data_IF_518582589156
#
_entry.id   IF_518582589156
#
_cell.length_a   1.000
_cell.length_b   1.000
_cell.length_c   1.000
_cell.angle_alpha   90.00
_cell.angle_beta   90.00
_cell.angle_gamma   90.00
#
_symmetry.space_group_name_H-M   'P 1'
#
loop_
_entity.id
_entity.type
_entity.pdbx_description
1 polymer ?
#
# COMPACT_ATOMS: atom_id res chain seq x y z
N UNK A 1 -3.10 8.01 -3.11
CA UNK A 1 -3.86 8.72 -2.13
C UNK A 1 -2.66 8.81 -0.95
N UNK A 2 -3.04 10.20 -0.60
CA UNK A 2 -1.60 10.21 0.39
C UNK A 2 -2.45 9.75 1.98
N UNK A 3 -1.36 9.44 2.95
CA UNK A 3 -2.01 9.04 4.53
C UNK A 3 -0.81 9.20 5.21
N UNK A 4 -1.34 10.02 5.87
CA UNK A 4 -0.57 10.82 7.23
C UNK A 4 -0.61 10.13 8.36
N UNK A 5 0.24 9.46 8.81
CA UNK A 5 0.69 8.63 10.15
C UNK A 5 1.46 9.42 11.09
N UNK A 6 1.24 9.20 12.12
CA UNK A 6 1.62 9.58 13.74
C UNK A 6 0.84 9.63 14.94
N UNK A 7 0.96 10.41 15.82
CA UNK A 7 0.63 10.40 16.81
C UNK A 7 -0.62 10.98 16.85
N UNK A 8 -2.00 11.05 18.17
CA UNK A 8 -2.97 11.91 17.87
C UNK A 8 -2.36 12.84 18.21
N UNK A 9 -3.15 14.40 18.12
CA UNK A 9 -2.65 15.68 18.65
C UNK A 9 -1.48 16.60 17.61
N UNK A 10 -1.21 15.98 16.30
CA UNK A 10 -0.28 16.29 15.50
C UNK A 10 -0.96 16.99 14.19
N UNK A 11 -2.36 17.52 14.63
CA UNK A 11 -3.12 18.30 13.90
C UNK A 11 -2.79 17.67 12.31
N UNK A 12 -2.68 16.40 11.89
CA UNK A 12 -3.13 16.21 10.73
C UNK A 12 -3.85 16.29 9.55
N UNK A 13 -5.27 16.39 10.06
CA UNK A 13 -6.28 16.92 9.42
C UNK A 13 -6.42 18.22 8.96
N UNK A 14 -5.78 18.71 9.90
CA UNK A 14 -5.78 20.67 9.98
C UNK A 14 -4.74 20.50 8.13
N UNK A 15 -3.88 20.12 9.00
CA UNK A 15 -2.66 20.11 7.55
C UNK A 15 -3.10 19.96 6.02
N UNK A 16 -3.81 19.00 6.16
CA UNK A 16 -5.05 18.56 4.73
C UNK A 16 -5.49 19.85 4.38
N UNK A 17 -6.19 20.50 5.21
CA UNK A 17 -7.25 22.03 4.89
C UNK A 17 -6.15 23.23 4.39
N UNK A 18 -4.74 23.38 4.83
CA UNK A 18 -4.00 23.88 4.82
C UNK A 18 -3.16 23.75 2.95
N UNK A 19 -3.50 22.72 2.13
CA UNK A 19 -3.44 22.26 1.06
C UNK A 19 -3.74 23.47 0.00
N UNK A 20 -4.57 24.10 0.48
CA UNK A 20 -5.65 24.73 -0.72
C UNK A 20 -5.55 26.11 -0.03
N UNK A 21 -5.70 27.51 -1.06
CA UNK A 21 -5.78 28.46 -0.75
C UNK A 21 -7.03 28.55 0.02
N UNK A 22 -7.37 29.62 1.10
CA UNK A 22 -8.40 29.79 1.80
C UNK A 22 -9.57 29.62 1.08
N UNK A 23 -9.83 30.64 -0.10
CA UNK A 23 -10.82 30.62 -1.04
C UNK A 23 -11.52 29.34 -1.76
N UNK A 24 -10.42 28.27 -1.80
CA UNK A 24 -10.68 26.83 -2.06
C UNK A 24 -11.01 26.00 -1.10
N UNK A 25 -10.89 26.18 0.30
CA UNK A 25 -11.16 25.36 1.18
C UNK A 25 -12.53 24.90 1.00
N UNK A 26 -13.64 25.64 0.26
CA UNK A 26 -14.87 24.78 0.30
C UNK A 26 -14.77 23.38 -0.56
N UNK A 27 -13.86 23.00 -1.41
CA UNK A 27 -13.13 22.55 -1.88
C UNK A 27 -12.78 21.09 -1.58
N UNK A 28 -12.35 21.43 0.14
CA UNK A 28 -11.80 20.01 0.90
C UNK A 28 -12.66 20.10 1.60
N UNK A 29 -12.83 18.69 2.24
CA UNK A 29 -14.15 17.40 2.96
C UNK A 29 -13.45 17.20 3.70
N UNK A 30 -12.82 17.35 4.99
CA UNK A 30 -13.05 16.34 6.26
C UNK A 30 -13.75 15.17 6.67
N UNK A 31 -13.31 13.94 7.00
CA UNK A 31 -14.29 13.11 7.66
C UNK A 31 -15.24 12.83 6.83
N UNK A 32 -14.79 12.37 5.54
CA UNK A 32 -15.73 11.35 4.48
C UNK A 32 -15.56 10.31 4.67
N UNK A 33 -16.87 9.32 4.94
CA UNK A 33 -16.63 8.01 4.91
C UNK A 33 -16.57 7.51 3.77
N UNK A 34 -16.06 6.40 3.16
CA UNK A 34 -16.08 6.09 2.30
C UNK A 34 -16.52 4.37 1.82
N UNK A 35 -18.40 4.56 1.13
CA UNK A 35 -19.06 3.75 0.69
C UNK A 35 -19.35 3.61 -0.27
N UNK A 36 -19.03 2.90 -1.07
CA UNK A 36 -18.80 2.47 -2.69
C UNK A 36 -20.56 2.34 -3.12
N UNK A 37 -20.88 1.84 -1.93
CA UNK A 37 -22.56 0.94 -2.08
C UNK A 37 -23.39 2.13 -2.29
N UNK A 38 -23.24 3.46 -0.91
CA UNK A 38 -23.99 4.68 -0.98
C UNK A 38 -23.72 5.60 -1.82
N UNK A 39 -24.93 6.17 -2.99
CA UNK A 39 -25.09 6.77 -3.61
C UNK A 39 -24.62 8.43 -3.16
N UNK A 40 -24.92 8.91 -1.94
CA UNK A 40 -24.41 9.94 -1.35
C UNK A 40 -23.12 10.15 -0.66
N UNK A 41 -22.85 9.02 -0.38
CA UNK A 41 -21.75 8.84 0.05
C UNK A 41 -20.59 9.39 -1.17
N UNK A 42 -20.70 8.58 -2.08
CA UNK A 42 -20.22 8.85 -3.19
C UNK A 42 -19.72 10.42 -3.82
N UNK A 43 -21.47 11.05 -3.72
CA UNK A 43 -21.49 12.13 -4.56
C UNK A 43 -20.82 13.25 -3.62
N UNK A 44 -20.77 13.02 -2.18
CA UNK A 44 -19.84 13.68 -1.21
C UNK A 44 -18.68 13.88 -1.30
N UNK A 45 -17.92 12.38 -1.92
CA UNK A 45 -16.64 12.33 -2.35
C UNK A 45 -16.37 12.83 -3.69
N UNK A 46 -17.09 12.92 -4.80
CA UNK A 46 -17.35 13.20 -6.02
C UNK A 46 -17.21 14.56 -6.16
N UNK A 47 -17.73 15.38 -5.22
CA UNK A 47 -17.88 16.88 -5.10
C UNK A 47 -16.63 17.79 -4.81
N UNK A 48 -15.85 17.21 -4.10
CA UNK A 48 -14.69 17.38 -3.85
C UNK A 48 -12.79 17.64 -4.63
N UNK A 49 -12.47 18.81 -4.18
CA UNK A 49 -10.72 17.91 -4.72
C UNK A 49 -9.95 16.95 -4.09
N UNK A 50 -10.14 17.52 -2.42
CA UNK A 50 -9.43 16.93 -1.70
C UNK A 50 -10.31 16.44 -0.79
N UNK A 51 -10.87 14.59 -0.76
CA UNK A 51 -11.82 14.56 0.19
C UNK A 51 -10.67 14.00 1.33
N UNK A 52 -10.84 14.45 2.81
CA UNK A 52 -9.81 13.51 3.62
C UNK A 52 -11.04 12.51 3.78
N UNK A 53 -10.55 10.77 4.03
CA UNK A 53 -11.46 9.94 3.73
C UNK A 53 -11.42 9.37 5.68
N UNK A 54 -12.04 9.21 6.37
CA UNK A 54 -12.73 9.23 7.66
C UNK A 54 -12.51 7.15 8.11
N UNK A 55 -12.07 6.88 9.18
CA UNK A 55 -12.27 5.65 9.71
C UNK A 55 -11.71 4.59 8.66
N UNK A 56 -10.46 4.99 7.97
CA UNK A 56 -10.13 4.14 7.20
C UNK A 56 -9.01 2.62 7.91
N UNK A 57 -9.19 3.38 9.13
CA UNK A 57 -7.81 2.27 9.92
C UNK A 57 -8.23 0.73 9.88
N UNK A 58 -9.72 0.55 9.76
CA UNK A 58 -10.59 -0.90 10.33
C UNK A 58 -10.37 -1.49 8.35
N UNK A 59 -10.37 -0.08 7.56
CA UNK A 59 -10.26 -0.44 5.99
C UNK A 59 -9.20 -1.25 5.47
N UNK A 60 -8.21 -0.81 6.28
CA UNK A 60 -7.11 -0.93 5.78
C UNK A 60 -6.44 -2.04 6.29
N UNK A 61 -7.17 -2.66 7.51
CA UNK A 61 -7.11 -4.16 7.95
C UNK A 61 -7.57 -4.72 7.17
N UNK A 62 -7.30 -5.98 6.40
CA UNK A 62 -7.48 -6.87 5.06
C UNK A 62 -9.14 -6.89 4.26
N UNK A 63 -9.90 -6.68 5.31
CA UNK A 63 -11.30 -6.47 4.54
C UNK A 63 -11.82 -5.59 3.66
N UNK A 64 -11.39 -4.30 3.69
CA UNK A 64 -12.00 -3.07 3.08
C UNK A 64 -11.05 -2.37 2.31
N UNK A 65 -9.32 -2.89 2.20
CA UNK A 65 -8.05 -2.68 1.34
C UNK A 65 -8.80 -2.98 -0.68
N UNK A 66 -9.40 -4.29 -0.50
CA UNK A 66 -9.87 -4.12 -2.03
C UNK A 66 -10.80 -3.28 -2.45
N UNK A 67 -11.78 -2.73 -1.45
CA UNK A 67 -12.71 -1.78 -2.07
C UNK A 67 -11.86 -0.67 -2.27
N UNK A 68 -11.26 0.03 -1.48
CA UNK A 68 -10.26 1.08 -1.33
C UNK A 68 -10.01 1.01 -3.11
N UNK A 69 -8.82 -0.26 -2.92
CA UNK A 69 -7.96 -0.01 -4.32
C UNK A 69 -8.81 -0.03 -5.79
N UNK A 70 -9.65 -0.96 -5.78
CA UNK A 70 -11.02 -0.41 -6.36
C UNK A 70 -11.52 0.81 -7.13
N UNK A 71 -12.00 1.25 -5.72
CA UNK A 71 -12.57 2.83 -5.69
C UNK A 71 -10.96 3.80 -6.18
N UNK A 72 -9.85 3.88 -5.53
CA UNK A 72 -8.93 4.97 -6.03
C UNK A 72 -8.07 4.36 -7.65
N UNK A 73 -8.37 3.05 -7.84
CA UNK A 73 -8.01 2.68 -9.36
C UNK A 73 -9.10 3.50 -10.65
N UNK A 74 -10.39 3.77 -10.09
CA UNK A 74 -11.78 4.80 -11.06
C UNK A 74 -11.33 5.68 -11.49
N UNK A 75 -11.47 6.11 -12.74
CA UNK A 75 -11.31 7.03 -13.28
C UNK A 75 -12.45 7.72 -13.60
N UNK A 76 -13.50 7.15 -13.92
CA UNK A 76 -15.13 7.77 -14.22
C UNK A 76 -16.24 6.98 -13.59
N UNK A 77 -17.04 7.55 -12.49
CA UNK A 77 -18.35 6.94 -12.07
C UNK A 77 -19.87 7.56 -12.78
N UNK A 78 -20.62 6.37 -13.02
CA UNK A 78 -22.44 6.67 -13.31
C UNK A 78 -22.30 6.48 -12.37
N UNK A 79 -23.15 7.70 -11.66
CA UNK A 79 -24.16 7.91 -10.48
C UNK A 79 -25.52 8.66 -11.40
N UNK A 80 -26.41 7.83 -10.83
CA UNK A 80 -28.20 8.20 -10.85
C UNK A 80 -28.07 9.13 -9.80
N UNK A 81 -28.06 10.42 -10.14
CA UNK A 81 -28.68 11.86 -9.41
C UNK A 81 -30.19 11.38 -8.94
N UNK A 82 -30.72 12.38 -7.80
CA UNK A 82 -32.21 12.59 -7.33
C UNK A 82 -32.70 12.57 -8.44
N UNK A 83 -34.10 12.05 -8.95
CA UNK A 83 -34.88 12.43 -10.03
C UNK A 83 -34.67 12.08 -11.29
N UNK A 84 -32.85 11.86 -11.67
CA UNK A 84 -32.35 11.67 -13.04
C UNK A 84 -32.72 10.55 -14.15
N UNK A 85 -33.29 10.45 -14.73
CA UNK A 85 -33.71 9.54 -15.45
C UNK A 85 -33.05 8.37 -15.86
N UNK A 86 -31.76 9.46 -16.28
CA UNK A 86 -30.19 8.41 -16.54
C UNK A 86 -28.95 8.48 -15.87
N UNK A 87 -28.50 7.70 -15.60
CA UNK A 87 -27.01 7.69 -14.57
C UNK A 87 -26.21 9.16 -14.99
N UNK A 88 -25.76 9.99 -14.59
CA UNK A 88 -24.86 11.08 -15.27
C UNK A 88 -23.50 10.28 -14.72
N UNK A 89 -22.47 10.54 -15.68
CA UNK A 89 -21.31 9.84 -16.45
C UNK A 89 -20.41 11.18 -15.35
N UNK A 90 -19.89 10.97 -14.50
CA UNK A 90 -18.76 12.14 -13.54
C UNK A 90 -17.26 11.17 -13.71
N UNK A 91 -16.34 12.58 -14.37
CA UNK A 91 -15.09 11.89 -14.75
C UNK A 91 -14.21 12.19 -13.35
N UNK A 92 -13.35 11.35 -12.53
CA UNK A 92 -13.32 11.82 -11.17
C UNK A 92 -11.73 13.09 -11.25
N UNK A 93 -11.65 14.02 -10.62
CA UNK A 93 -10.61 14.91 -10.17
C UNK A 93 -10.39 15.15 -8.99
N UNK A 94 -10.22 13.63 -8.13
CA UNK A 94 -10.55 13.73 -6.35
C UNK A 94 -9.11 13.25 -6.52
N UNK A 95 -8.37 14.04 -5.25
CA UNK A 95 -7.12 13.50 -4.36
C UNK A 95 -7.59 13.12 -2.90
N UNK A 96 -7.79 11.50 -2.93
CA UNK A 96 -8.21 11.47 -1.74
C UNK A 96 -6.97 11.65 -0.93
N UNK A 97 -7.16 11.79 0.29
CA UNK A 97 -5.98 11.85 1.80
C UNK A 97 -6.62 10.46 2.68
N UNK A 98 -6.46 10.77 3.33
CA UNK A 98 -6.44 9.95 5.28
C UNK A 98 -5.56 10.55 6.14
N UNK A 99 -5.88 10.62 7.34
CA UNK A 99 -5.01 10.34 8.92
C UNK A 99 -5.14 9.18 9.33
N UNK A 100 -4.18 8.74 9.89
CA UNK A 100 -4.11 7.88 10.94
C UNK A 100 -3.38 7.94 12.00
N UNK A 101 -3.78 7.10 13.10
CA UNK A 101 -3.02 7.27 13.83
C UNK A 101 -1.73 6.06 14.26
N UNK A 102 -0.61 6.62 14.82
CA UNK A 102 0.58 5.53 14.94
C UNK A 102 1.56 5.20 13.88
N UNK A 103 1.86 4.01 13.96
CA UNK A 103 3.30 3.86 12.48
C UNK A 103 1.98 3.42 11.60
N UNK A 104 2.58 3.81 10.59
CA UNK A 104 1.70 3.32 9.36
C UNK A 104 2.21 3.15 8.12
N UNK A 105 2.74 1.87 7.66
CA UNK A 105 1.66 1.49 7.56
C UNK A 105 1.60 -0.13 8.61
N UNK A 106 0.95 -0.28 9.57
CA UNK A 106 0.69 -1.48 10.62
C UNK A 106 2.20 -2.53 10.12
N UNK A 107 2.93 -2.91 10.79
CA UNK A 107 3.98 -4.35 10.95
C UNK A 107 3.41 -5.12 9.96
N UNK A 108 3.89 -6.16 8.83
CA UNK A 108 3.14 -6.95 8.28
C UNK A 108 1.81 -6.81 7.69
N UNK A 109 1.50 -6.01 7.04
CA UNK A 109 0.38 -5.43 6.57
C UNK A 109 0.87 -5.30 4.74
N UNK A 110 -0.44 -5.79 3.89
CA UNK A 110 0.46 -5.92 2.69
C UNK A 110 0.15 -4.57 2.03
N UNK A 111 0.99 -3.79 1.41
CA UNK A 111 0.97 -2.69 1.40
C UNK A 111 0.31 -2.59 -0.41
N UNK A 112 0.11 -1.42 -0.69
CA UNK A 112 -0.78 -1.17 -2.22
C UNK A 112 0.04 0.19 -2.29
N UNK A 113 0.91 0.18 -3.50
CA UNK A 113 1.21 1.45 -4.65
C UNK A 113 0.84 2.33 -4.57
N UNK A 114 -0.30 2.59 -4.59
CA UNK A 114 -2.02 3.64 -4.35
C UNK A 114 -1.42 4.46 -3.42
N UNK A 115 -1.21 4.00 -2.34
CA UNK A 115 -1.33 4.47 -1.10
C UNK A 115 0.68 4.96 -0.32
N UNK A 116 0.55 6.46 -0.28
CA UNK A 116 1.61 7.41 -0.33
C UNK A 116 1.86 7.38 1.18
N UNK A 117 2.50 6.60 2.66
CA UNK A 117 2.35 7.06 3.40
C UNK A 117 3.45 8.28 4.09
N UNK A 118 3.10 9.15 4.72
CA UNK A 118 3.95 9.97 5.04
C UNK A 118 3.84 10.11 6.64
N UNK A 119 5.18 9.67 7.36
CA UNK A 119 4.62 9.75 8.99
C UNK A 119 5.45 11.43 9.50
N UNK A 120 4.42 12.19 10.48
CA UNK A 120 4.11 13.36 10.50
C UNK A 120 5.46 13.13 12.17
N UNK A 121 6.35 13.02 12.79
CA UNK A 121 7.16 13.70 13.31
C UNK A 121 6.91 14.44 14.63
N UNK A 122 6.17 15.48 13.84
CA UNK A 122 6.01 16.74 14.74
C UNK A 122 4.64 17.37 14.42
N UNK A 123 4.67 18.15 16.04
CA UNK A 123 2.89 18.96 15.87
C UNK A 123 3.14 19.96 14.65
N UNK A 124 1.74 19.72 14.25
CA UNK A 124 1.91 21.12 12.76
C UNK A 124 2.22 22.30 13.83
N UNK A 125 3.21 23.45 12.56
CA UNK A 125 3.21 24.88 13.09
C UNK A 125 2.49 26.25 12.18
N UNK A 126 1.44 26.01 13.22
CA UNK A 126 0.31 26.82 12.83
C UNK A 126 0.53 28.68 12.15
N UNK A 127 1.39 29.23 13.04
CA UNK A 127 1.58 30.61 12.25
C UNK A 127 2.78 30.14 10.84
N UNK A 128 3.41 29.10 10.97
CA UNK A 128 4.16 29.07 9.57
C UNK A 128 3.48 28.46 8.39
N UNK A 129 2.31 27.65 9.10
CA UNK A 129 1.02 27.33 7.64
C UNK A 129 0.42 28.32 7.68
N UNK A 130 0.13 29.21 8.14
CA UNK A 130 -1.53 29.90 7.77
C UNK A 130 -0.32 31.24 7.02
N UNK A 131 1.03 31.74 7.09
CA UNK A 131 1.24 32.77 6.77
C UNK A 131 2.11 31.87 5.06
N UNK A 132 1.90 30.48 4.78
CA UNK A 132 2.34 30.20 3.98
C UNK A 132 1.58 30.82 2.70
N UNK A 133 2.66 31.18 1.71
CA UNK A 133 1.69 31.58 0.14
C UNK A 133 1.81 30.11 -0.32
N UNK A 134 0.45 29.52 -0.39
CA UNK A 134 0.16 28.48 -1.16
C UNK A 134 -0.28 28.72 -2.84
N UNK A 135 -0.54 30.18 -2.93
CA UNK A 135 -0.50 30.73 -4.51
C UNK A 135 0.92 30.18 -5.20
N UNK A 136 1.82 30.47 -4.41
CA UNK A 136 3.08 30.09 -5.27
C UNK A 136 3.45 28.82 -5.29
N UNK A 137 3.03 27.85 -4.02
CA UNK A 137 2.87 26.26 -4.29
C UNK A 137 2.34 26.18 -5.10
N UNK A 138 0.96 26.39 -5.42
CA UNK A 138 0.35 25.98 -6.70
C UNK A 138 1.03 26.35 -8.21
N UNK A 139 1.50 27.49 -8.42
CA UNK A 139 2.10 28.30 -9.16
C UNK A 139 3.64 27.61 -10.18
N UNK A 140 4.17 27.16 -8.58
CA UNK A 140 4.68 25.86 -8.98
C UNK A 140 4.81 24.41 -9.48
N UNK A 141 3.43 23.71 -8.76
CA UNK A 141 2.86 22.80 -9.12
C UNK A 141 2.33 22.16 -10.37
N UNK A 142 1.49 23.82 -11.19
CA UNK A 142 1.03 23.71 -12.22
C UNK A 142 2.49 23.91 -13.26
N UNK A 143 3.46 24.83 -13.02
CA UNK A 143 4.29 24.79 -13.82
C UNK A 143 5.44 23.64 -13.98
N UNK A 144 5.37 22.73 -12.94
CA UNK A 144 6.33 21.12 -12.91
C UNK A 144 5.10 20.37 -13.36
N UNK A 145 3.74 20.25 -13.38
CA UNK A 145 3.14 19.66 -14.50
C UNK A 145 3.06 19.96 -15.70
N UNK A 146 3.05 21.33 -16.06
CA UNK A 146 2.91 21.50 -17.65
C UNK A 146 4.37 21.67 -18.30
N UNK A 147 5.45 21.10 -17.74
CA UNK A 147 7.02 20.69 -17.90
C UNK A 147 7.61 19.18 -17.96
N UNK A 148 6.27 18.63 -17.73
CA UNK A 148 5.58 17.01 -17.87
C UNK A 148 6.66 16.56 -16.61
N UNK A 149 6.88 17.69 -15.36
CA UNK A 149 7.31 16.67 -14.57
C UNK A 149 6.63 15.12 -13.88
N UNK A 150 7.47 14.49 -13.61
CA UNK A 150 6.84 13.00 -13.33
C UNK A 150 6.08 13.17 -11.84
N UNK A 151 5.19 12.71 -11.83
CA UNK A 151 4.19 12.43 -10.97
C UNK A 151 3.69 11.20 -10.18
N UNK A 152 4.32 10.03 -11.00
CA UNK A 152 4.44 8.92 -10.56
C UNK A 152 5.66 7.91 -9.69
N UNK A 153 5.58 7.34 -9.33
CA UNK A 153 7.18 6.30 -8.55
C UNK A 153 7.73 5.94 -9.53
N UNK A 154 8.95 5.76 -9.82
CA UNK A 154 9.16 4.62 -11.03
C UNK A 154 9.62 3.02 -9.98
N UNK A 155 9.76 2.22 -11.34
CA UNK A 155 10.28 0.55 -10.30
C UNK A 155 10.92 0.87 -8.92
N UNK A 156 12.08 2.15 -9.47
CA UNK A 156 13.23 1.62 -8.39
C UNK A 156 12.47 2.55 -7.13
N UNK A 157 12.03 3.98 -7.47
CA UNK A 157 11.66 4.26 -6.66
C UNK A 157 10.40 3.64 -5.47
N UNK A 158 9.55 2.50 -6.45
CA UNK A 158 8.54 1.93 -5.45
C UNK A 158 9.31 1.07 -4.97
N UNK A 159 10.61 0.16 -5.29
CA UNK A 159 11.26 -0.44 -4.95
C UNK A 159 12.03 -0.05 -3.49
N UNK A 160 12.57 1.32 -3.71
CA UNK A 160 13.17 2.09 -2.09
C UNK A 160 12.42 2.37 -1.66
N UNK A 161 11.00 2.77 -1.64
CA UNK A 161 10.11 3.25 -0.98
C UNK A 161 9.68 1.89 0.26
N UNK A 162 10.02 0.70 -0.56
CA UNK A 162 9.77 -0.58 0.18
C UNK A 162 10.20 -0.63 0.92
N UNK A 163 12.06 -0.52 0.81
CA UNK A 163 12.77 -0.96 1.50
C UNK A 163 12.86 0.12 2.94
N UNK A 164 12.41 1.29 2.59
CA UNK A 164 12.59 2.57 3.94
C UNK A 164 11.16 2.18 4.53
N UNK A 165 10.02 1.86 4.07
CA UNK A 165 8.56 1.50 5.26
C UNK A 165 9.28 0.05 5.82
N UNK A 166 10.10 -0.55 5.05
CA UNK A 166 10.02 -1.93 5.64
C UNK A 166 8.71 -2.97 5.31
N UNK A 167 8.14 -2.93 4.64
CA UNK A 167 7.12 -3.50 3.48
C UNK A 167 7.77 -4.72 3.34
N UNK A 168 6.87 -6.05 4.01
CA UNK A 168 7.10 -7.35 3.75
C UNK A 168 7.01 -7.49 1.57
N UNK A 169 8.56 -7.53 1.36
CA UNK A 169 8.60 -7.78 -0.31
C UNK A 169 7.04 -8.40 -0.91
N UNK A 170 6.90 -7.40 -2.04
CA UNK A 170 5.85 -7.46 -2.96
C UNK A 170 5.83 -8.88 -4.10
N UNK A 171 7.29 -9.27 -3.95
CA UNK A 171 7.23 -10.56 -4.25
C UNK A 171 6.09 -11.46 -3.84
N UNK A 172 5.48 -12.44 -4.83
CA UNK A 172 4.92 -13.74 -4.10
C UNK A 172 5.48 -14.60 -3.32
N UNK A 173 4.78 -15.13 -2.63
CA UNK A 173 5.60 -15.81 -1.45
C UNK A 173 5.96 -17.35 -2.66
N UNK A 174 5.76 -17.35 -3.46
CA UNK A 174 6.65 -18.16 -4.57
C UNK A 174 7.76 -17.57 -4.57
N UNK A 175 8.32 -16.31 -4.95
CA UNK A 175 9.17 -15.77 -5.81
C UNK A 175 10.41 -16.16 -4.19
N UNK A 176 9.28 -15.67 -3.39
CA UNK A 176 10.85 -15.14 -2.10
C UNK A 176 10.76 -16.75 -1.69
N UNK A 177 10.01 -18.00 -2.05
CA UNK A 177 10.43 -19.43 -1.74
C UNK A 177 11.73 -20.15 -2.47
N UNK A 178 11.83 -19.25 -4.13
CA UNK A 178 12.35 -20.01 -5.29
C UNK A 178 13.80 -19.15 -4.94
N UNK A 179 13.74 -17.89 -4.62
CA UNK A 179 14.98 -17.38 -3.98
C UNK A 179 15.60 -17.80 -2.44
N UNK A 180 15.21 -17.88 -2.01
CA UNK A 180 15.66 -18.72 -0.52
C UNK A 180 16.45 -19.86 -0.81
N UNK A 181 15.51 -20.66 -2.12
CA UNK A 181 16.29 -22.30 -1.85
C UNK A 181 16.03 -22.32 -3.25
N UNK A 182 17.52 -23.05 -3.36
CA UNK A 182 18.20 -23.13 -4.99
C UNK A 182 17.55 -24.52 -5.61
N UNK A 183 15.96 -24.19 -6.55
CA UNK A 183 15.43 -24.95 -7.25
C UNK A 183 15.74 -25.18 -8.25
N UNK A 184 16.47 -24.62 -9.27
CA UNK A 184 17.21 -24.50 -10.25
C UNK A 184 18.95 -24.56 -10.08
N UNK A 185 19.25 -25.32 -11.06
CA UNK A 185 21.66 -25.38 -11.04
C UNK A 185 21.15 -23.89 -11.75
N UNK A 186 22.26 -23.36 -11.35
CA UNK A 186 22.75 -21.78 -12.15
C UNK A 186 23.68 -22.24 -13.00
N UNK A 187 24.03 -23.39 -13.00
CA UNK A 187 25.19 -23.56 -14.91
C UNK A 187 24.17 -24.65 -15.68
N UNK A 188 22.96 -25.46 -15.40
CA UNK A 188 22.33 -25.82 -16.37
C UNK A 188 21.09 -25.77 -16.42
N UNK A 189 20.46 -24.43 -16.07
CA UNK A 189 18.63 -24.41 -15.67
C UNK A 189 17.75 -25.45 -15.49
N UNK A 190 18.58 -26.26 -14.90
CA UNK A 190 17.53 -27.68 -14.98
C UNK A 190 17.17 -27.18 -13.48
N UNK A 191 15.85 -27.67 -13.54
CA UNK A 191 15.47 -28.02 -12.16
C UNK A 191 15.98 -29.29 -11.21
N UNK A 192 16.68 -28.98 -9.71
CA UNK A 192 17.42 -29.70 -9.30
C UNK A 192 16.36 -30.83 -8.87
N UNK A 193 17.00 -31.88 -9.40
CA UNK A 193 15.94 -32.86 -8.90
C UNK A 193 16.71 -33.50 -7.02
N UNK A 194 17.66 -33.19 -6.61
CA UNK A 194 18.29 -34.12 -5.60
C UNK A 194 17.62 -32.57 -4.61
N UNK A 195 16.43 -32.90 -4.04
CA UNK A 195 15.83 -32.12 -2.72
C UNK A 195 15.83 -33.03 -1.88
N UNK A 196 17.13 -32.83 -0.83
CA UNK A 196 17.94 -33.47 -0.06
C UNK A 196 17.74 -33.46 1.49
N UNK A 197 17.44 -31.89 1.73
CA UNK A 197 17.07 -31.38 3.30
C UNK A 197 16.17 -31.54 3.53
N UNK A 198 15.80 -32.15 4.64
CA UNK A 198 14.43 -32.66 5.74
C UNK A 198 14.27 -31.51 6.35
N UNK A 199 13.27 -30.67 6.00
CA UNK A 199 12.67 -29.32 6.52
C UNK A 199 11.41 -29.46 6.83
N UNK A 200 10.91 -29.57 8.28
CA UNK A 200 9.51 -29.15 8.58
C UNK A 200 9.05 -27.69 8.06
N UNK A 201 7.35 -27.62 8.19
CA UNK A 201 6.69 -26.23 7.55
C UNK A 201 7.18 -24.76 8.51
N UNK A 202 7.83 -25.10 9.73
CA UNK A 202 8.30 -24.15 10.58
C UNK A 202 9.66 -23.82 10.29
N UNK A 203 10.32 -24.70 10.29
CA UNK A 203 11.95 -24.69 9.72
C UNK A 203 12.16 -23.99 8.68
N UNK A 204 11.07 -24.32 7.22
CA UNK A 204 11.41 -23.55 5.93
C UNK A 204 10.76 -22.04 6.16
N UNK A 205 9.94 -21.66 7.04
CA UNK A 205 9.60 -20.47 7.38
C UNK A 205 10.76 -19.69 8.10
N UNK A 206 11.40 -20.07 9.10
CA UNK A 206 12.25 -19.51 9.78
C UNK A 206 13.19 -19.22 8.70
N UNK A 207 13.59 -19.77 7.56
CA UNK A 207 14.65 -19.38 6.40
C UNK A 207 13.92 -18.08 5.74
N UNK A 208 13.17 -18.26 5.75
CA UNK A 208 12.36 -16.80 4.81
C UNK A 208 12.41 -15.99 5.51
N UNK A 209 12.60 -14.80 4.80
CA UNK A 209 12.66 -13.47 5.15
C UNK A 209 11.70 -12.71 6.88
N UNK A 210 12.15 -12.07 7.71
CA UNK A 210 11.52 -11.99 9.26
C UNK A 210 9.81 -11.05 8.86
N UNK A 211 9.72 -10.46 7.91
CA UNK A 211 8.20 -10.24 7.84
C UNK A 211 7.39 -11.38 6.99
N UNK A 212 7.79 -12.54 7.04
CA UNK A 212 6.78 -14.01 7.05
C UNK A 212 7.26 -14.72 8.35
N UNK A 213 6.51 -14.39 9.69
CA UNK A 213 6.11 -14.67 10.79
C UNK A 213 5.67 -15.88 11.06
N UNK A 214 6.07 -16.74 11.38
CA UNK A 214 5.24 -18.11 11.17
C UNK A 214 4.19 -18.23 12.58
N UNK A 215 2.99 -18.14 11.77
CA UNK A 215 1.95 -18.14 12.06
C UNK A 215 0.80 -19.04 11.50
N UNK A 216 -0.26 -19.70 11.61
CA UNK A 216 -1.11 -20.51 10.75
C UNK A 216 -1.34 -20.51 9.70
N UNK A 217 -1.76 -19.17 9.43
CA UNK A 217 -2.07 -18.48 7.92
C UNK A 217 -0.94 -18.70 6.97
N UNK A 218 -0.14 -18.44 7.23
CA UNK A 218 1.48 -18.19 6.85
C UNK A 218 2.19 -19.63 6.41
N UNK A 219 1.55 -20.69 7.31
CA UNK A 219 1.80 -21.84 7.51
C UNK A 219 0.95 -22.96 6.35
N UNK A 220 -0.18 -22.33 6.23
CA UNK A 220 -1.13 -22.79 5.09
C UNK A 220 -0.74 -22.19 3.76
N UNK A 221 -0.35 -21.16 3.73
CA UNK A 221 0.45 -20.57 2.64
C UNK A 221 1.94 -20.88 2.10
N UNK A 222 2.45 -21.22 2.51
CA UNK A 222 3.49 -21.77 2.47
C UNK A 222 3.60 -23.44 1.81
N UNK A 223 2.59 -24.62 2.50
CA UNK A 223 1.81 -25.48 2.26
C UNK A 223 1.20 -25.31 0.49
N UNK A 224 0.88 -24.78 0.21
CA UNK A 224 -0.03 -24.13 -0.85
C UNK A 224 1.22 -24.16 -1.74
N UNK A 225 1.91 -22.72 -1.91
CA UNK A 225 3.14 -22.81 -2.11
C UNK A 225 3.85 -24.31 -2.75
N UNK A 226 4.43 -25.07 -1.77
CA UNK A 226 5.56 -26.36 -1.91
C UNK A 226 5.03 -27.18 -2.91
N UNK A 227 3.33 -26.80 -2.58
CA UNK A 227 2.68 -28.16 -3.08
C UNK A 227 2.36 -27.35 -4.85
N UNK A 228 2.23 -26.29 -5.22
CA UNK A 228 2.72 -25.86 -6.21
C UNK A 228 4.12 -26.03 -6.93
N UNK A 229 5.02 -26.12 -6.05
CA UNK A 229 6.24 -26.57 -6.69
C UNK A 229 6.85 -27.93 -6.41
N UNK A 230 5.72 -28.53 -6.38
CA UNK A 230 5.41 -30.26 -6.80
C UNK A 230 7.65 -30.82 -5.91
N UNK A 231 6.71 -29.79 -4.00
CA UNK A 231 7.92 -30.77 -3.36
C UNK A 231 7.23 -31.80 -2.53
N UNK A 232 8.86 -33.01 -2.65
CA UNK A 232 8.16 -34.02 -2.14
C UNK A 232 7.61 -34.00 -0.70
N UNK A 233 6.89 -34.33 -0.13
CA UNK A 233 6.73 -34.51 1.54
C UNK A 233 6.71 -35.86 2.16
N UNK A 234 6.63 -36.06 3.46
CA UNK A 234 6.29 -36.98 4.14
C UNK A 234 5.24 -36.29 5.44
N UNK A 235 4.52 -37.18 6.25
CA UNK A 235 3.78 -36.25 7.36
C UNK A 235 4.30 -35.62 8.04
N UNK A 236 5.70 -35.25 8.09
CA UNK A 236 6.58 -34.69 9.25
C UNK A 236 7.63 -33.40 8.51
N UNK A 237 7.59 -33.89 7.09
CA UNK A 237 8.85 -32.56 6.48
C UNK A 237 8.56 -32.75 5.17
N UNK A 238 9.09 -31.54 4.48
CA UNK A 238 9.40 -31.57 3.47
C UNK A 238 11.14 -31.55 2.73
N UNK A 239 11.17 -32.15 1.56
CA UNK A 239 11.93 -32.45 1.02
C UNK A 239 12.82 -31.30 0.00
N UNK A 240 13.46 -30.35 1.03
CA UNK A 240 13.95 -29.16 0.40
C UNK A 240 15.11 -29.14 -0.36
N UNK A 241 15.55 -28.24 -1.92
CA UNK A 241 16.56 -28.05 -1.95
C UNK A 241 17.50 -27.15 -1.14
N UNK A 242 18.97 -27.16 -1.41
CA UNK A 242 19.53 -26.37 -0.41
C UNK A 242 19.29 -24.83 -0.75
N UNK A 243 19.85 -23.77 0.33
CA UNK A 243 19.78 -22.24 0.45
C UNK A 243 20.41 -22.14 -0.65
N UNK A 244 19.91 -20.81 -1.20
CA UNK A 244 20.65 -19.81 -1.64
C UNK A 244 22.17 -19.33 -1.70
N UNK A 245 23.16 -19.39 -2.11
CA UNK A 245 24.39 -18.96 -1.32
C UNK A 245 24.54 -17.34 -1.09
N UNK A 246 23.14 -16.49 -1.45
CA UNK A 246 22.97 -15.26 -1.52
C UNK A 246 23.60 -14.44 -0.21
N UNK A 247 23.54 -15.27 1.07
CA UNK A 247 23.95 -14.26 2.13
C UNK A 247 24.55 -15.21 3.12
N UNK A 248 25.81 -15.51 3.01
CA UNK A 248 27.31 -15.74 3.74
C UNK A 248 27.94 -14.77 4.18
N UNK A 249 27.29 -13.33 4.16
CA UNK A 249 28.51 -12.24 4.04
C UNK A 249 27.71 -11.31 5.22
N UNK A 250 27.36 -11.30 6.20
CA UNK A 250 26.66 -10.52 7.34
C UNK A 250 26.79 -11.18 8.65
N UNK A 251 27.95 -11.34 9.68
CA UNK A 251 28.05 -11.12 10.91
C UNK A 251 28.56 -10.32 11.16
#
# INVERSE_FOLDING_TARGET
MLVLGGDQGLHKTSFIKYLLPAALHKYIKDSVRLDTKDRDSMLNILRCWIPELAGLDPALKKKGLPELKGFLAKEVDEIRLTYARKPTVIRRHVSCMTSVEGEYPPKGARWDRRLLPVIAKGRLDYPRVSNFDYTDLWAFIWHAYTHGAQWWLTPEEEALRAEILGYPDNRSLKDIVLEVFEFTDDKTGEVLSNRTIKMTNSEIINELPESIITNRSNQMAVKKVLKGLNVKHNRRAYFMPPLSKADSSTH
#
